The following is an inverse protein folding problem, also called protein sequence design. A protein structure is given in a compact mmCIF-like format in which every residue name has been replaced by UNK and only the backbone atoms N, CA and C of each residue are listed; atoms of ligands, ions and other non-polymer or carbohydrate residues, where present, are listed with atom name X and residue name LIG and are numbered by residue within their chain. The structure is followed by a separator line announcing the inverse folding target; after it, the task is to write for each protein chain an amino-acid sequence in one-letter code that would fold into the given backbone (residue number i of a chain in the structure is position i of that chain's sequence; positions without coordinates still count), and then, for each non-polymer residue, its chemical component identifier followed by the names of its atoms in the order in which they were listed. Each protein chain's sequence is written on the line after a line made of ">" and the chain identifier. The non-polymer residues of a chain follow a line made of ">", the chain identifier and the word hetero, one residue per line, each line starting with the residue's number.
data_IF_510989098766
#
_entry.id   IF_510989098766
#
_cell.length_a   1.000
_cell.length_b   1.000
_cell.length_c   1.000
_cell.angle_alpha   90.00
_cell.angle_beta   90.00
_cell.angle_gamma   90.00
#
_symmetry.space_group_name_H-M   'P 1'
#
loop_
_entity.id
_entity.type
_entity.pdbx_description
1 polymer ?
#
# COMPACT_ATOMS: atom_id res chain seq x y z
N UNK A 1 -11.57 -37.90 6.44
CA UNK A 1 -10.30 -37.33 6.83
C UNK A 1 -10.38 -36.16 6.52
N UNK A 2 -10.06 -34.75 7.37
CA UNK A 2 -9.94 -33.86 6.73
C UNK A 2 -8.42 -33.60 6.30
N UNK A 3 -8.27 -32.91 5.07
CA UNK A 3 -7.02 -32.21 4.56
C UNK A 3 -6.49 -31.26 5.50
N UNK A 4 -6.17 -31.49 6.20
CA UNK A 4 -5.29 -30.19 6.65
C UNK A 4 -4.42 -29.35 6.13
N UNK A 5 -4.90 -28.22 5.53
CA UNK A 5 -3.82 -27.82 4.57
C UNK A 5 -3.00 -26.67 5.28
N UNK A 6 -1.54 -27.00 5.40
CA UNK A 6 -0.77 -26.37 6.65
C UNK A 6 0.02 -25.45 5.42
N UNK A 7 0.15 -23.82 5.63
CA UNK A 7 0.37 -23.02 4.77
C UNK A 7 1.78 -22.56 5.61
N UNK A 8 2.97 -22.71 4.73
CA UNK A 8 4.60 -22.32 5.49
C UNK A 8 5.13 -21.16 4.37
N UNK A 9 5.66 -20.51 4.73
CA UNK A 9 6.62 -19.47 4.16
C UNK A 9 8.04 -20.05 4.35
N UNK A 10 8.59 -19.88 3.16
CA UNK A 10 9.66 -20.18 2.73
C UNK A 10 10.74 -19.38 1.50
N UNK A 11 11.69 -19.66 1.82
CA UNK A 11 12.57 -18.86 0.27
C UNK A 11 13.11 -20.42 -0.27
N UNK A 12 12.77 -20.22 -2.12
CA UNK A 12 13.15 -21.06 -3.03
C UNK A 12 14.53 -20.97 -3.66
N UNK A 13 15.40 -21.99 -2.99
CA UNK A 13 16.85 -21.71 -3.83
C UNK A 13 17.01 -22.88 -4.65
N UNK A 14 16.93 -22.57 -6.04
CA UNK A 14 16.77 -23.52 -6.74
C UNK A 14 15.74 -24.34 -6.75
N UNK A 15 16.53 -25.78 -6.42
CA UNK A 15 15.27 -26.84 -6.29
C UNK A 15 15.43 -27.45 -4.75
N UNK A 16 15.45 -26.52 -4.04
CA UNK A 16 15.42 -26.87 -2.45
C UNK A 16 14.41 -25.26 -1.83
N UNK A 17 13.14 -26.04 -1.12
CA UNK A 17 12.49 -24.69 -0.28
C UNK A 17 13.27 -24.82 1.24
N UNK A 18 13.69 -23.43 1.54
CA UNK A 18 14.06 -22.95 2.91
C UNK A 18 12.56 -22.38 3.86
N UNK A 19 12.05 -23.51 4.54
CA UNK A 19 10.91 -23.32 5.22
C UNK A 19 11.41 -22.12 6.46
N UNK A 20 10.65 -21.33 6.96
CA UNK A 20 10.90 -20.38 7.92
C UNK A 20 10.36 -21.38 9.28
N UNK A 21 9.63 -21.81 8.83
CA UNK A 21 9.16 -22.70 10.45
C UNK A 21 9.55 -24.26 10.11
N UNK A 22 9.04 -25.10 11.24
CA UNK A 22 9.57 -26.51 11.01
C UNK A 22 7.65 -26.97 10.67
N UNK A 23 7.58 -28.71 9.45
CA UNK A 23 6.04 -28.53 9.70
C UNK A 23 5.53 -29.41 10.29
N UNK A 24 6.45 -30.31 11.33
CA UNK A 24 6.70 -30.73 12.11
C UNK A 24 6.11 -32.63 11.13
N UNK A 25 6.35 -32.71 9.98
CA UNK A 25 6.54 -33.70 9.34
C UNK A 25 7.42 -34.88 9.32
N UNK A 26 7.19 -35.88 9.89
CA UNK A 26 8.66 -36.94 9.45
C UNK A 26 9.77 -36.81 8.52
N UNK A 27 10.58 -37.30 8.39
CA UNK A 27 11.62 -37.53 7.55
C UNK A 27 11.60 -38.44 6.59
N UNK A 28 11.45 -37.71 5.32
CA UNK A 28 11.00 -39.03 3.78
C UNK A 28 9.90 -38.86 3.54
N UNK A 29 8.78 -38.06 4.51
CA UNK A 29 7.33 -38.03 3.60
C UNK A 29 7.47 -37.70 2.42
N UNK A 30 6.13 -38.01 1.15
CA UNK A 30 6.36 -37.41 0.39
C UNK A 30 4.64 -36.41 0.68
N UNK A 31 5.27 -35.35 0.06
CA UNK A 31 4.17 -34.11 0.15
C UNK A 31 4.03 -33.41 -1.33
N UNK A 32 2.95 -32.92 -1.49
CA UNK A 32 2.13 -32.29 -2.44
C UNK A 32 2.73 -30.35 -1.61
N UNK A 33 3.59 -29.77 -3.10
CA UNK A 33 3.77 -28.40 -2.32
C UNK A 33 3.17 -27.47 -3.28
N UNK A 34 2.09 -26.64 -3.35
CA UNK A 34 1.51 -25.92 -3.99
C UNK A 34 2.48 -24.38 -3.69
N UNK A 35 3.44 -23.95 -4.77
CA UNK A 35 4.00 -22.80 -5.00
C UNK A 35 3.36 -21.50 -5.09
N UNK A 36 3.06 -20.74 -4.63
CA UNK A 36 2.50 -19.17 -4.97
C UNK A 36 3.46 -18.28 -4.60
N UNK A 37 3.63 -16.96 -5.43
CA UNK A 37 4.89 -16.14 -5.72
C UNK A 37 4.53 -15.03 -4.29
N UNK A 38 4.80 -14.83 -3.06
CA UNK A 38 4.43 -13.71 -2.35
C UNK A 38 4.50 -12.61 -2.88
N UNK A 39 3.65 -11.81 -3.40
CA UNK A 39 4.23 -10.27 -4.07
C UNK A 39 4.68 -9.63 -2.87
N UNK A 40 5.55 -8.66 -2.80
CA UNK A 40 6.34 -7.86 -1.69
C UNK A 40 5.35 -6.30 -1.41
N UNK A 41 4.11 -6.80 -2.26
CA UNK A 41 3.14 -5.49 -1.36
C UNK A 41 2.74 -5.72 -0.28
N UNK A 42 3.25 -6.57 1.11
CA UNK A 42 3.45 -6.95 2.35
C UNK A 42 4.40 -5.81 2.61
N UNK A 43 5.66 -5.47 2.10
CA UNK A 43 6.82 -4.90 2.82
C UNK A 43 6.40 -4.13 3.11
N UNK A 44 6.57 -3.32 4.65
CA UNK A 44 5.82 -1.90 5.01
C UNK A 44 6.65 -0.79 3.72
N UNK A 45 6.11 -0.62 3.08
CA UNK A 45 6.26 0.63 1.83
C UNK A 45 7.44 1.38 2.58
N UNK A 46 8.43 1.43 1.51
CA UNK A 46 9.84 2.49 2.24
C UNK A 46 8.90 3.95 3.07
N UNK A 47 8.90 4.10 4.35
CA UNK A 47 8.62 4.97 5.22
C UNK A 47 8.53 6.18 4.17
N UNK A 48 7.53 6.98 3.53
CA UNK A 48 7.18 7.34 2.90
C UNK A 48 7.62 7.41 1.31
N UNK A 49 7.14 6.24 0.65
CA UNK A 49 6.83 6.02 -0.52
C UNK A 49 5.18 6.38 -0.79
N UNK A 50 4.56 6.53 -0.24
CA UNK A 50 3.22 7.28 -0.50
C UNK A 50 3.34 8.54 -0.57
N UNK A 51 3.71 9.19 -0.17
CA UNK A 51 4.38 10.24 0.41
C UNK A 51 5.10 10.71 -0.79
N UNK A 52 5.74 10.37 -1.21
CA UNK A 52 7.01 11.00 -2.84
C UNK A 52 5.92 10.65 -3.97
N UNK A 53 4.89 9.66 -3.90
CA UNK A 53 3.86 9.71 -5.04
C UNK A 53 2.75 10.48 -4.67
N UNK A 54 2.64 11.31 -3.82
CA UNK A 54 1.82 12.41 -3.47
C UNK A 54 2.32 13.60 -3.74
N UNK A 55 3.41 14.07 -3.62
CA UNK A 55 4.15 14.83 -4.01
C UNK A 55 4.84 15.54 -5.02
N UNK A 56 4.26 14.95 -6.66
CA UNK A 56 3.92 15.19 -7.49
C UNK A 56 2.28 15.83 -8.48
N UNK A 57 1.39 15.05 -7.33
CA UNK A 57 0.02 15.06 -8.06
C UNK A 57 -0.94 16.52 -7.82
N UNK A 58 -0.27 17.11 -6.85
CA UNK A 58 -0.76 18.46 -7.00
C UNK A 58 0.00 19.56 -7.77
N UNK A 59 1.09 19.30 -8.17
CA UNK A 59 1.71 19.97 -9.05
C UNK A 59 1.07 20.45 -10.29
N UNK A 60 0.49 19.77 -10.98
CA UNK A 60 -0.03 19.97 -12.28
C UNK A 60 -1.54 21.03 -12.37
N UNK A 61 -1.82 21.71 -11.42
CA UNK A 61 -3.08 22.37 -11.20
C UNK A 61 -2.79 23.54 -10.39
N UNK A 62 -1.56 24.02 -10.62
CA UNK A 62 -0.99 25.46 -9.97
C UNK A 62 -1.68 26.38 -10.41
N UNK A 63 -2.10 26.63 -11.97
CA UNK A 63 -2.55 27.97 -12.19
C UNK A 63 -4.31 27.85 -11.86
N UNK A 64 -4.51 26.39 -12.00
CA UNK A 64 -6.19 26.81 -11.33
C UNK A 64 -6.61 27.07 -9.74
N UNK A 65 -5.52 26.35 -8.94
CA UNK A 65 -5.55 27.25 -7.72
C UNK A 65 -4.62 28.66 -7.34
N UNK A 66 -4.61 29.02 -8.41
CA UNK A 66 -3.93 30.49 -8.11
C UNK A 66 -4.73 31.48 -8.51
N UNK A 67 -5.62 31.11 -9.78
CA UNK A 67 -7.07 31.71 -10.08
C UNK A 67 -8.61 31.52 -8.84
N UNK A 68 -8.65 30.33 -8.03
CA UNK A 68 -9.22 29.75 -7.25
C UNK A 68 -9.32 30.77 -6.43
N UNK A 69 -7.63 31.19 -5.74
CA UNK A 69 -7.80 31.89 -4.67
C UNK A 69 -7.36 33.53 -4.63
N UNK A 70 -7.77 33.85 -6.00
CA UNK A 70 -8.05 35.21 -6.68
C UNK A 70 -9.60 35.47 -6.74
N UNK A 71 -10.12 34.99 -6.81
CA UNK A 71 -11.55 34.71 -6.78
C UNK A 71 -12.08 34.88 -5.33
N UNK A 72 -11.54 34.08 -4.56
CA UNK A 72 -11.92 34.29 -3.08
C UNK A 72 -11.16 35.61 -2.28
N UNK A 73 -10.07 36.15 -3.16
CA UNK A 73 -10.10 37.55 -2.17
C UNK A 73 -10.95 38.52 -2.93
N UNK A 74 -11.35 38.36 -4.15
CA UNK A 74 -12.13 39.14 -4.37
C UNK A 74 -13.77 39.49 -3.88
N UNK A 75 -13.87 38.14 -3.60
CA UNK A 75 -15.23 37.85 -2.52
C UNK A 75 -15.34 38.34 -1.58
N UNK A 76 -13.95 37.95 -0.75
CA UNK A 76 -13.97 39.16 0.70
C UNK A 76 -13.34 40.32 0.76
N UNK A 77 -13.01 40.92 -0.39
CA UNK A 77 -13.37 42.39 -0.76
C UNK A 77 -14.41 43.07 -0.67
N UNK A 78 -15.21 41.90 -1.37
CA UNK A 78 -16.80 42.85 -0.95
C UNK A 78 -17.05 42.53 0.14
N UNK A 79 -17.39 43.70 0.79
CA UNK A 79 -17.66 43.38 2.17
C UNK A 79 -18.57 43.16 2.90
N UNK A 80 -18.30 42.23 4.20
CA UNK A 80 -19.32 41.26 4.78
C UNK A 80 -20.44 42.14 5.38
N UNK A 81 -21.38 41.44 4.42
CA UNK A 81 -23.27 41.94 4.77
C UNK A 81 -22.92 41.94 6.46
N UNK A 82 -23.77 43.36 6.60
CA UNK A 82 -24.43 43.28 8.27
C UNK A 82 -25.15 41.81 8.36
N UNK A 83 -25.57 41.52 9.51
CA UNK A 83 -26.16 40.51 10.01
C UNK A 83 -27.65 41.53 10.27
N UNK A 84 -28.63 41.17 10.16
CA UNK A 84 -30.31 41.93 10.94
C UNK A 84 -29.61 41.48 11.83
N UNK A 85 -30.75 42.11 12.79
CA UNK A 85 -30.77 41.91 13.96
C UNK A 85 -31.98 40.38 14.27
#
# INVERSE_FOLDING_TARGET
>A
MANSTTTVTGIVHGDIIKLDELTGLPDGQHVAVTVRPVSDSQKPSIAGEGLRRAFGAWADDGEELDEYLEWNRRQRSIGRPELEP
#
